data_IF_870566831951
#
_entry.id   IF_870566831951
#
_cell.length_a   1.000
_cell.length_b   1.000
_cell.length_c   1.000
_cell.angle_alpha   90.00
_cell.angle_beta   90.00
_cell.angle_gamma   90.00
#
_symmetry.space_group_name_H-M   'P 1'
#
loop_
_entity.id
_entity.type
_entity.pdbx_description
1 polymer ?
#
# COMPACT_ATOMS: atom_id res chain seq x y z
N UNK A 1 0.01 -17.22 11.29
CA UNK A 1 -0.65 -16.14 10.65
C UNK A 1 -2.29 -16.36 9.86
N UNK A 2 -2.96 -15.94 10.31
CA UNK A 2 -4.36 -16.27 10.14
C UNK A 2 -4.33 -15.55 8.62
N UNK A 3 -4.97 -16.60 8.12
CA UNK A 3 -5.39 -16.57 6.41
C UNK A 3 -5.64 -15.29 6.27
N UNK A 4 -5.06 -14.18 5.29
CA UNK A 4 -5.09 -13.73 4.69
C UNK A 4 -5.66 -13.63 3.57
N UNK A 5 -6.50 -12.36 2.54
CA UNK A 5 -7.59 -12.69 1.82
C UNK A 5 -6.74 -12.46 0.01
N UNK A 6 -6.18 -11.03 0.57
CA UNK A 6 -5.54 -10.13 -0.59
C UNK A 6 -3.79 -9.97 0.72
N UNK A 7 -2.99 -10.06 -0.28
CA UNK A 7 -1.56 -9.20 0.14
C UNK A 7 -1.35 -7.92 -1.21
N UNK A 8 -1.43 -6.81 -0.40
CA UNK A 8 -1.11 -5.36 -0.80
C UNK A 8 0.01 -4.79 -0.56
N UNK A 9 0.96 -4.54 -1.62
CA UNK A 9 2.25 -4.11 -1.59
C UNK A 9 2.36 -2.98 -2.05
N UNK A 10 3.35 -2.40 -1.54
CA UNK A 10 3.44 -0.36 -1.50
C UNK A 10 4.24 0.01 -2.65
N UNK A 11 4.96 -0.70 -2.89
CA UNK A 11 6.29 -0.87 -4.20
C UNK A 11 7.76 -0.99 -3.03
N UNK A 12 8.76 -0.97 -3.99
CA UNK A 12 10.30 -1.09 -3.18
C UNK A 12 10.41 -2.80 -3.31
N UNK A 13 10.09 -3.62 -3.58
CA UNK A 13 10.33 -4.70 -4.02
C UNK A 13 11.67 -4.98 -4.27
N UNK A 14 12.88 -4.06 -5.03
CA UNK A 14 13.66 -4.39 -5.10
C UNK A 14 14.20 -5.44 -6.14
N UNK A 15 13.83 -6.49 -5.51
CA UNK A 15 13.99 -7.73 -6.61
C UNK A 15 12.64 -8.36 -7.07
N UNK A 16 12.83 -8.81 -8.17
CA UNK A 16 11.06 -9.45 -9.23
C UNK A 16 11.05 -10.87 -8.08
N UNK A 17 11.86 -11.28 -7.83
CA UNK A 17 12.07 -12.78 -6.66
C UNK A 17 11.21 -12.22 -5.81
N UNK A 18 10.86 -11.29 -4.90
CA UNK A 18 9.91 -11.28 -4.26
C UNK A 18 8.62 -11.08 -4.29
N UNK A 19 8.02 -10.33 -5.34
CA UNK A 19 7.41 -10.47 -6.20
C UNK A 19 6.55 -11.82 -6.83
N UNK A 20 7.30 -12.27 -6.75
CA UNK A 20 7.56 -13.80 -7.65
C UNK A 20 6.94 -14.85 -6.44
N UNK A 21 7.94 -14.77 -5.38
CA UNK A 21 7.38 -15.20 -3.97
C UNK A 21 5.98 -15.00 -3.04
N UNK A 22 5.82 -13.67 -3.18
CA UNK A 22 4.40 -13.71 -2.59
C UNK A 22 3.39 -13.71 -3.76
N UNK A 23 2.91 -13.65 -4.90
CA UNK A 23 2.47 -14.45 -5.83
C UNK A 23 2.11 -15.56 -5.55
N UNK A 24 2.78 -16.39 -5.13
CA UNK A 24 2.61 -17.96 -4.68
C UNK A 24 2.35 -17.72 -3.53
N UNK A 25 1.68 -17.02 -2.59
CA UNK A 25 1.40 -17.52 -1.42
C UNK A 25 -0.05 -16.85 -1.39
N UNK A 26 -0.16 -15.84 -2.12
CA UNK A 26 -2.06 -15.41 -2.43
C UNK A 26 -1.52 -14.64 -3.55
N UNK A 27 -3.30 -14.06 -4.06
CA UNK A 27 -2.87 -12.92 -5.04
C UNK A 27 -2.47 -11.60 -4.41
N UNK A 28 -1.57 -11.01 -5.50
CA UNK A 28 -1.04 -9.90 -4.97
C UNK A 28 -1.30 -8.06 -5.70
N UNK A 29 -1.70 -7.54 -5.01
CA UNK A 29 -1.64 -6.06 -5.41
C UNK A 29 -0.86 -5.13 -5.68
N UNK A 30 -0.11 -4.45 -6.07
CA UNK A 30 1.09 -4.33 -5.85
C UNK A 30 1.46 -2.73 -7.13
N UNK A 31 2.56 -2.02 -6.68
CA UNK A 31 2.50 -1.21 -7.62
C UNK A 31 4.05 -0.78 -7.50
N UNK A 32 5.03 0.02 -8.35
CA UNK A 32 6.31 0.09 -8.20
C UNK A 32 6.83 1.04 -7.31
N UNK A 33 7.64 1.23 -6.85
CA UNK A 33 8.63 2.13 -6.28
C UNK A 33 9.86 2.24 -6.63
N UNK A 34 10.20 3.33 -6.13
CA UNK A 34 11.46 3.80 -6.51
C UNK A 34 12.90 3.62 -6.48
N UNK A 35 13.11 2.58 -5.58
CA UNK A 35 13.96 1.81 -5.41
C UNK A 35 13.60 0.34 -6.13
N UNK A 36 13.03 0.08 -7.02
CA UNK A 36 12.88 -0.82 -7.91
C UNK A 36 13.06 -1.04 -8.73
N UNK A 37 13.59 -2.20 -9.68
CA UNK A 37 14.38 -2.46 -11.01
C UNK A 37 13.39 -2.13 -12.13
N UNK A 38 14.12 -1.86 -12.90
CA UNK A 38 13.55 -2.14 -14.58
C UNK A 38 12.71 -2.39 -14.76
N UNK A 39 12.81 -3.98 -14.42
CA UNK A 39 12.04 -4.95 -14.66
C UNK A 39 10.90 -5.26 -14.07
N UNK A 40 10.95 -4.63 -12.61
CA UNK A 40 9.74 -4.56 -11.58
C UNK A 40 8.82 -3.29 -12.63
N UNK A 41 9.58 -2.36 -12.53
CA UNK A 41 8.86 -0.79 -13.38
C UNK A 41 7.89 -0.97 -14.58
N UNK A 42 8.21 -2.28 -15.12
CA UNK A 42 7.85 -2.62 -16.63
C UNK A 42 6.52 -3.08 -16.10
N UNK A 43 6.56 -4.00 -15.01
CA UNK A 43 4.98 -5.05 -14.79
C UNK A 43 4.20 -4.32 -13.71
N UNK A 44 4.92 -3.49 -12.91
CA UNK A 44 3.89 -2.56 -12.16
C UNK A 44 3.30 -1.56 -12.32
N UNK A 45 2.11 -1.15 -12.06
CA UNK A 45 2.13 0.04 -12.38
C UNK A 45 2.33 0.87 -11.22
N UNK A 46 2.08 2.23 -11.51
CA UNK A 46 2.37 4.07 -10.73
C UNK A 46 1.63 3.78 -9.70
N UNK A 47 0.26 3.34 -9.90
CA UNK A 47 -0.97 3.41 -9.33
C UNK A 47 -2.05 2.54 -9.23
N UNK A 48 -2.87 2.00 -8.52
CA UNK A 48 -3.78 1.06 -8.94
C UNK A 48 -4.70 1.37 -7.67
N UNK A 49 -6.00 0.76 -8.51
CA UNK A 49 -6.97 0.97 -7.21
C UNK A 49 -7.72 -0.43 -7.33
N UNK A 50 -8.33 -0.86 -6.31
CA UNK A 50 -9.18 -2.32 -6.02
C UNK A 50 -10.27 -1.84 -5.30
N UNK A 51 -11.05 -2.73 -5.40
CA UNK A 51 -12.78 -2.89 -4.59
C UNK A 51 -12.94 -4.00 -4.15
N UNK A 52 -12.82 -3.80 -2.25
CA UNK A 52 -13.21 -5.01 -1.53
C UNK A 52 -14.41 -4.79 -0.81
N UNK A 53 -15.19 -5.50 -0.85
CA UNK A 53 -16.26 -5.24 0.05
C UNK A 53 -17.24 -3.94 0.17
N UNK A 54 -17.31 -3.11 -1.06
CA UNK A 54 -17.31 -2.13 -1.38
C UNK A 54 -16.55 -0.82 -0.64
N UNK A 55 -15.57 -0.67 -0.26
CA UNK A 55 -14.69 0.04 -0.21
C UNK A 55 -13.22 -0.21 -1.49
N UNK A 56 -13.16 1.44 -1.91
CA UNK A 56 -12.12 1.37 -3.33
C UNK A 56 -10.88 1.53 -2.39
N UNK A 57 -9.90 1.20 -2.75
CA UNK A 57 -8.60 1.28 -2.29
C UNK A 57 -7.24 1.74 -2.95
N UNK A 58 -6.93 2.82 -2.86
CA UNK A 58 -6.38 3.36 -3.93
C UNK A 58 -4.92 2.68 -3.38
N UNK A 59 -3.69 2.60 -4.41
CA UNK A 59 -2.45 1.88 -3.97
C UNK A 59 -1.47 2.90 -4.81
N UNK A 60 -0.29 3.58 -4.37
CA UNK A 60 0.53 3.88 -4.52
C UNK A 60 1.38 3.82 -4.11
N UNK A 61 3.15 4.12 -4.45
CA UNK A 61 4.37 4.22 -3.55
C UNK A 61 4.14 5.38 -3.05
N UNK A 62 3.94 6.44 -3.37
CA UNK A 62 4.39 8.08 -3.26
C UNK A 62 5.59 8.40 -3.99
N UNK A 63 5.57 9.55 -3.81
CA UNK A 63 6.84 10.63 -4.67
C UNK A 63 7.14 11.68 -3.59
N UNK A 64 8.91 11.89 -3.65
CA UNK A 64 9.37 13.21 -3.73
C UNK A 64 9.85 13.51 -2.22
N UNK A 65 9.29 14.96 -1.47
CA UNK A 65 9.97 14.70 0.23
C UNK A 65 9.15 13.63 1.12
N UNK A 66 9.36 13.07 2.27
CA UNK A 66 8.89 12.08 3.30
C UNK A 66 7.38 13.60 3.96
N UNK A 67 8.13 14.69 3.69
CA UNK A 67 7.42 16.12 4.31
C UNK A 67 5.97 16.40 3.41
N UNK A 68 4.98 16.31 4.01
CA UNK A 68 3.63 16.04 2.90
C UNK A 68 3.16 15.55 2.27
N UNK A 69 3.95 13.79 2.29
CA UNK A 69 3.44 13.10 1.45
C UNK A 69 1.63 12.42 1.66
N UNK A 70 0.54 12.76 2.77
CA UNK A 70 -0.34 12.69 2.77
C UNK A 70 -1.05 13.55 1.88
N UNK A 71 -0.86 14.52 1.68
CA UNK A 71 -1.34 15.83 0.34
C UNK A 71 -1.07 15.11 -0.83
N UNK A 72 0.28 14.76 -1.56
CA UNK A 72 0.23 14.15 -2.91
C UNK A 72 -0.21 13.32 -2.78
N UNK A 73 0.15 12.12 -1.90
CA UNK A 73 -0.59 10.71 -2.33
C UNK A 73 -2.06 10.64 -2.47
N UNK A 74 -3.01 12.40 -1.46
CA UNK A 74 -4.69 12.00 -1.34
C UNK A 74 -4.70 12.89 -2.69
N UNK A 75 -4.17 13.56 -3.38
CA UNK A 75 -4.07 14.64 -4.75
C UNK A 75 -4.06 13.68 -5.72
N UNK A 76 -3.41 11.99 -5.68
CA UNK A 76 -3.02 11.63 -7.23
C UNK A 76 -4.10 10.33 -7.10
N UNK A 77 -5.04 10.77 -6.21
CA UNK A 77 -6.72 10.19 -6.46
C UNK A 77 -7.62 10.62 -6.14
N UNK A 78 -7.35 12.29 -6.48
CA UNK A 78 -8.43 13.40 -6.07
C UNK A 78 -9.61 13.14 -7.13
N UNK A 79 -9.32 12.67 -8.02
CA UNK A 79 -10.60 12.30 -9.25
C UNK A 79 -11.50 11.04 -9.16
N UNK A 80 -10.96 10.38 -7.80
CA UNK A 80 -11.27 9.11 -7.61
C UNK A 80 -12.08 9.19 -6.25
N UNK A 81 -13.30 8.61 -6.46
CA UNK A 81 -14.02 8.08 -4.88
C UNK A 81 -13.02 6.99 -4.44
N UNK A 82 -12.09 7.70 -2.99
CA UNK A 82 -11.24 6.46 -2.32
C UNK A 82 -11.86 6.56 -0.95
N UNK A 83 -11.95 5.55 -0.17
CA UNK A 83 -12.05 5.26 0.86
C UNK A 83 -10.89 5.05 1.70
N UNK A 84 -9.96 4.15 0.76
CA UNK A 84 -8.86 3.99 1.78
C UNK A 84 -7.36 4.14 1.00
N UNK A 85 -6.39 4.50 1.48
CA UNK A 85 -4.78 5.20 0.18
C UNK A 85 -3.91 4.13 1.43
N UNK A 86 -3.13 2.78 0.51
CA UNK A 86 -1.97 2.62 0.60
C UNK A 86 -1.18 2.64 0.31
N UNK A 87 -0.11 3.18 0.56
CA UNK A 87 1.45 4.01 0.50
C UNK A 87 2.35 3.62 1.21
N UNK A 88 3.65 4.35 0.59
CA UNK A 88 4.99 3.63 1.00
C UNK A 88 5.87 4.89 1.04
N UNK A 89 7.51 4.98 0.48
CA UNK A 89 8.17 6.34 0.32
C UNK A 89 8.33 6.68 1.99
N UNK A 90 8.22 6.71 2.80
CA UNK A 90 8.33 7.68 3.98
C UNK A 90 9.21 6.78 5.46
N UNK A 91 8.84 5.43 4.76
CA UNK A 91 9.48 4.71 6.00
C UNK A 91 8.96 4.41 7.15
N UNK A 92 8.12 5.73 7.23
CA UNK A 92 7.01 5.49 8.88
C UNK A 92 5.88 4.79 8.52
N UNK A 93 5.10 3.65 9.46
CA UNK A 93 4.34 3.38 9.75
C UNK A 93 2.90 4.59 9.89
N UNK A 94 2.09 4.39 8.97
CA UNK A 94 1.10 4.98 9.44
C UNK A 94 -0.54 4.24 9.75
N UNK A 95 -1.59 4.91 10.46
CA UNK A 95 -2.78 4.22 10.47
C UNK A 95 -3.71 5.46 10.55
N UNK A 96 -3.81 6.04 9.75
CA UNK A 96 -4.46 7.77 10.17
C UNK A 96 -5.98 8.15 9.53
N UNK A 97 -7.01 8.61 9.46
CA UNK A 97 -8.26 9.16 8.81
C UNK A 97 -8.36 10.65 8.52
N UNK A 98 -8.11 10.73 7.38
CA UNK A 98 -8.06 13.01 7.33
C UNK A 98 -9.51 13.09 6.10
N UNK A 99 -10.48 13.55 6.51
CA UNK A 99 -10.86 14.20 5.17
C UNK A 99 -12.06 12.67 4.87
N UNK A 100 -12.30 11.53 6.01
CA UNK A 100 -13.20 10.46 6.00
C UNK A 100 -12.17 9.09 4.50
N UNK A 101 -11.15 9.71 4.09
CA UNK A 101 -9.55 8.83 3.73
C UNK A 101 -9.00 8.08 4.81
N UNK A 102 -8.66 6.64 4.78
CA UNK A 102 -7.98 6.12 5.61
C UNK A 102 -6.90 5.88 5.23
N UNK A 103 -5.78 6.80 5.53
CA UNK A 103 -4.08 6.79 4.79
C UNK A 103 -3.76 5.83 6.01
N UNK A 104 -3.45 4.76 5.00
CA UNK A 104 -2.41 3.74 5.90
C UNK A 104 -0.75 3.37 4.85
N UNK A 105 0.26 3.51 5.98
CA UNK A 105 1.42 3.24 5.42
C UNK A 105 1.96 1.82 6.29
N UNK A 106 2.41 0.84 5.61
CA UNK A 106 2.33 -0.08 6.76
C UNK A 106 3.94 -0.24 7.21
N UNK A 107 4.40 0.99 6.72
CA UNK A 107 6.60 1.18 7.33
C UNK A 107 7.25 0.67 6.42
N UNK A 108 8.28 0.32 6.17
CA UNK A 108 9.70 -0.59 6.10
C UNK A 108 8.82 -2.14 6.39
N UNK A 109 8.96 -3.09 5.54
CA UNK A 109 8.74 -4.52 6.07
C UNK A 109 9.85 -5.23 7.02
N UNK A 110 11.20 -4.68 6.29
CA UNK A 110 12.46 -5.06 7.71
C UNK A 110 11.92 -4.55 9.62
N UNK A 111 10.87 -3.53 9.83
CA UNK A 111 10.18 -3.29 11.12
C UNK A 111 8.63 -3.42 11.56
N UNK A 112 7.95 -3.49 10.58
CA UNK A 112 6.62 -3.25 10.42
C UNK A 112 5.55 -4.19 9.51
N UNK A 113 4.42 -4.35 9.67
CA UNK A 113 3.55 -4.85 8.65
C UNK A 113 2.45 -4.10 8.70
N UNK A 114 1.40 -4.21 8.11
CA UNK A 114 0.09 -3.84 8.24
C UNK A 114 -0.97 -5.14 7.81
N UNK A 115 -1.93 -4.79 8.50
CA UNK A 115 -3.63 -5.98 8.48
C UNK A 115 -4.53 -4.69 8.49
N UNK A 116 -5.19 -4.73 7.34
CA UNK A 116 -6.48 -4.22 6.81
C UNK A 116 -7.37 -5.11 7.24
N UNK A 117 -8.51 -4.81 7.68
CA UNK A 117 -9.59 -5.44 8.02
C UNK A 117 -11.37 -4.94 7.59
N UNK A 118 -11.86 -5.59 6.11
CA UNK A 118 -12.81 -4.64 5.57
C UNK A 118 -14.00 -5.63 5.95
N UNK A 119 -15.02 -5.17 7.10
CA UNK A 119 -16.35 -6.16 7.27
C UNK A 119 -16.64 -4.77 7.44
N UNK A 120 -17.67 -4.41 6.64
CA UNK A 120 -19.02 -3.12 6.93
C UNK A 120 -17.76 -1.83 6.74
N UNK A 121 -17.23 -1.59 7.53
CA UNK A 121 -15.84 -0.91 8.17
C UNK A 121 -14.41 -1.33 7.68
N UNK A 122 -13.63 -0.41 7.50
CA UNK A 122 -12.41 -0.49 6.99
C UNK A 122 -11.53 -0.67 8.49
N UNK A 123 -10.57 -1.15 9.17
CA UNK A 123 -9.91 -0.96 10.37
C UNK A 123 -8.62 -1.35 9.99
N UNK A 124 -8.04 -0.43 10.01
CA UNK A 124 -5.82 -1.00 9.84
C UNK A 124 -5.51 -1.34 11.08
N UNK A 125 -4.57 -1.54 10.74
CA UNK A 125 -3.22 -2.14 12.57
C UNK A 125 -2.03 -2.23 11.78
N UNK A 126 -0.80 -1.93 12.54
CA UNK A 126 -0.08 -1.98 12.01
C UNK A 126 1.04 -2.72 13.20
N UNK A 127 1.50 -3.37 13.00
CA UNK A 127 2.69 -4.92 13.79
C UNK A 127 3.83 -4.23 13.30
N UNK A 128 4.49 -4.21 14.40
CA UNK A 128 5.81 -3.79 14.26
C UNK A 128 6.71 -4.53 15.24
N UNK A 129 7.86 -4.98 14.71
CA UNK A 129 8.88 -5.48 15.92
C UNK A 129 9.61 -5.40 17.04
N UNK A 130 9.14 -4.29 17.33
CA UNK A 130 9.71 -3.63 18.88
C UNK A 130 8.62 -3.61 19.70
#
# INVERSE_FOLDING_TARGET
>A
VSTVDLIIHAGDFTDVQVLKELKRLRVVKAVQGNMDSMELKTVLPVKEIVEIENKRIGITHGSGSPWGIEERVRKMFESDRIDIIVYGHSHRSQNKVINDILLFNPGKATDSFGILTIDGEAKGEIISSR
#
